data_IF_645382686013
#
_entry.id   IF_645382686013
#
_cell.length_a   1.000
_cell.length_b   1.000
_cell.length_c   1.000
_cell.angle_alpha   90.00
_cell.angle_beta   90.00
_cell.angle_gamma   90.00
#
_symmetry.space_group_name_H-M   'P 1'
#
loop_
_entity.id
_entity.type
_entity.pdbx_description
1 polymer ?
#
# COMPACT_ATOMS: atom_id res chain seq x y z
N UNK A 1 -4.85 20.59 -18.45
CA UNK A 1 -5.58 20.65 -19.95
C UNK A 1 -5.98 21.85 -20.30
N UNK A 2 -5.93 22.78 -20.55
CA UNK A 2 -6.76 23.76 -20.79
C UNK A 2 -7.14 23.91 -22.16
N UNK A 3 -6.12 23.07 -23.12
CA UNK A 3 -6.58 23.07 -24.64
C UNK A 3 -7.07 21.70 -24.98
N UNK A 4 -7.82 21.30 -23.87
CA UNK A 4 -8.54 19.60 -24.96
C UNK A 4 -9.39 19.68 -25.99
N UNK A 5 -9.34 18.93 -26.90
CA UNK A 5 -10.64 19.00 -27.96
C UNK A 5 -11.50 18.18 -27.58
N UNK A 6 -12.80 18.60 -27.98
CA UNK A 6 -13.80 17.72 -27.45
C UNK A 6 -13.84 15.96 -27.73
N UNK A 7 -12.82 15.63 -28.45
CA UNK A 7 -13.19 14.46 -28.49
C UNK A 7 -11.87 14.02 -27.29
N UNK A 8 -11.33 14.88 -26.77
CA UNK A 8 -10.17 14.28 -25.67
C UNK A 8 -10.92 14.62 -24.51
N UNK A 9 -11.55 15.84 -24.12
CA UNK A 9 -12.24 15.61 -23.00
C UNK A 9 -13.42 14.81 -22.97
N UNK A 10 -14.02 14.19 -23.58
CA UNK A 10 -15.03 12.86 -23.63
C UNK A 10 -14.08 11.73 -23.29
N UNK A 11 -12.91 11.79 -23.69
CA UNK A 11 -11.89 10.49 -23.47
C UNK A 11 -11.72 10.83 -22.12
N UNK A 12 -11.03 11.63 -21.40
CA UNK A 12 -11.03 12.15 -20.04
C UNK A 12 -11.56 11.33 -19.11
N UNK A 13 -13.28 12.29 -19.26
CA UNK A 13 -14.33 11.72 -18.74
C UNK A 13 -14.92 10.13 -18.36
N UNK A 14 -14.74 9.65 -19.79
CA UNK A 14 -15.02 8.09 -19.45
C UNK A 14 -13.83 7.54 -18.79
N UNK A 15 -12.52 8.08 -18.40
CA UNK A 15 -11.54 7.50 -18.02
C UNK A 15 -11.69 7.42 -16.35
N UNK A 16 -11.81 8.74 -16.11
CA UNK A 16 -12.22 8.99 -14.57
C UNK A 16 -13.17 8.20 -14.13
N UNK A 17 -14.57 8.27 -15.01
CA UNK A 17 -15.94 7.63 -14.73
C UNK A 17 -15.59 5.92 -14.56
N UNK A 18 -14.39 5.89 -15.10
CA UNK A 18 -14.32 3.91 -15.10
C UNK A 18 -13.05 4.18 -14.22
N UNK A 19 -12.43 4.86 -13.51
CA UNK A 19 -11.20 4.64 -12.37
C UNK A 19 -12.04 4.01 -11.45
N UNK A 20 -13.21 3.92 -11.41
CA UNK A 20 -13.56 3.75 -9.47
C UNK A 20 -13.74 4.04 -8.75
N UNK A 21 -12.69 5.88 -8.77
CA UNK A 21 -12.42 6.37 -7.74
C UNK A 21 -13.84 7.56 -7.67
N UNK A 22 -14.30 7.76 -6.27
CA UNK A 22 -15.40 8.70 -6.16
C UNK A 22 -14.21 10.01 -5.44
N UNK A 23 -13.78 9.62 -4.22
CA UNK A 23 -12.79 10.47 -3.64
C UNK A 23 -11.67 9.76 -3.36
N UNK A 24 -10.57 11.38 -3.53
CA UNK A 24 -9.36 10.98 -3.19
C UNK A 24 -9.04 12.16 -2.30
N UNK A 25 -7.82 12.04 -1.61
CA UNK A 25 -7.00 13.12 -0.92
C UNK A 25 -5.97 13.24 -1.36
N UNK A 26 -5.41 15.31 -1.77
CA UNK A 26 -4.26 15.34 -2.43
C UNK A 26 -3.76 16.46 -1.69
N UNK A 27 -2.50 17.12 -1.44
CA UNK A 27 -1.88 17.86 -0.85
C UNK A 27 -1.80 18.65 -1.46
N UNK A 28 -1.40 20.03 -1.02
CA UNK A 28 -1.16 21.17 -1.69
C UNK A 28 -0.42 21.41 -2.33
N UNK A 29 -0.12 21.37 -3.73
CA UNK A 29 0.61 21.37 -5.12
C UNK A 29 1.37 22.47 -4.62
N UNK A 30 2.89 22.42 -5.41
CA UNK A 30 3.47 23.49 -5.60
C UNK A 30 2.75 24.88 -6.66
N UNK A 31 3.09 25.98 -6.30
CA UNK A 31 2.18 26.97 -7.36
C UNK A 31 2.96 27.13 -8.22
N UNK A 32 4.06 26.46 -8.45
CA UNK A 32 4.30 26.45 -10.00
C UNK A 32 3.57 25.55 -11.28
N UNK A 33 3.31 26.15 -12.36
CA UNK A 33 2.37 25.36 -13.51
C UNK A 33 2.98 24.41 -13.87
N UNK A 34 4.43 24.01 -13.62
CA UNK A 34 5.56 22.55 -14.17
C UNK A 34 6.78 22.62 -13.15
N UNK A 35 6.64 21.93 -11.68
CA UNK A 35 7.18 22.01 -10.94
C UNK A 35 8.40 21.04 -11.05
N UNK A 36 9.52 21.19 -11.21
CA UNK A 36 10.80 20.34 -11.01
C UNK A 36 10.86 19.16 -9.71
N UNK A 37 11.29 18.12 -10.05
CA UNK A 37 11.50 17.03 -9.60
C UNK A 37 12.25 17.61 -7.95
N UNK A 38 12.89 19.01 -7.78
CA UNK A 38 13.39 19.52 -6.64
C UNK A 38 12.15 19.83 -6.21
N UNK A 39 11.53 20.86 -6.68
CA UNK A 39 10.54 21.49 -6.14
C UNK A 39 9.18 20.45 -5.09
N UNK A 40 9.39 19.25 -5.76
CA UNK A 40 8.30 18.44 -5.59
C UNK A 40 8.79 17.78 -4.60
N UNK A 41 9.97 17.22 -4.48
CA UNK A 41 10.59 16.61 -3.45
C UNK A 41 10.43 18.14 -1.87
N UNK A 42 10.82 19.03 -2.40
CA UNK A 42 10.90 19.86 -0.70
C UNK A 42 9.36 20.16 -0.39
N UNK A 43 8.70 20.02 -1.47
CA UNK A 43 6.82 19.96 -0.41
C UNK A 43 6.72 18.42 0.43
N UNK A 44 7.36 17.31 -0.35
CA UNK A 44 7.01 15.96 0.11
C UNK A 44 7.35 16.06 1.46
N UNK A 45 9.18 16.36 1.69
CA UNK A 45 9.31 16.11 3.34
C UNK A 45 8.24 17.04 4.31
N UNK A 46 7.71 17.94 4.25
CA UNK A 46 7.15 18.58 5.40
C UNK A 46 5.59 17.95 5.50
N UNK A 47 4.77 17.99 4.30
CA UNK A 47 3.60 16.91 3.74
C UNK A 47 3.90 15.31 4.33
N UNK A 48 4.96 14.69 4.16
CA UNK A 48 5.10 13.12 4.19
C UNK A 48 4.89 13.27 5.34
N UNK A 49 5.88 14.49 6.62
CA UNK A 49 5.94 14.17 7.86
C UNK A 49 4.55 14.19 8.63
N UNK A 50 4.05 15.25 8.20
CA UNK A 50 2.54 15.67 8.89
C UNK A 50 1.39 14.18 8.94
N UNK A 51 1.25 13.85 7.58
CA UNK A 51 0.38 12.62 7.46
C UNK A 51 0.60 11.38 8.14
N UNK A 52 2.25 10.73 8.21
CA UNK A 52 2.91 9.76 8.83
C UNK A 52 2.87 10.15 10.41
N UNK A 53 2.66 11.38 11.06
CA UNK A 53 2.75 11.66 12.53
C UNK A 53 1.23 11.04 12.64
N UNK A 54 0.33 11.68 11.98
CA UNK A 54 -1.11 11.69 12.53
C UNK A 54 -1.30 9.93 12.41
N UNK A 55 -0.40 9.24 11.04
CA UNK A 55 -1.24 7.73 10.93
C UNK A 55 -0.50 6.73 12.19
N UNK A 56 0.73 7.07 12.69
CA UNK A 56 1.71 6.42 13.53
C UNK A 56 1.21 6.93 15.04
N UNK A 57 0.43 8.40 15.54
CA UNK A 57 -0.24 8.46 16.85
C UNK A 57 -1.20 7.41 16.61
N UNK A 58 -2.14 7.01 15.50
CA UNK A 58 -3.47 6.81 15.33
C UNK A 58 -3.25 5.09 15.66
N UNK A 59 -1.80 4.58 14.93
CA UNK A 59 -1.44 3.11 15.39
C UNK A 59 -1.51 2.93 16.91
N UNK A 60 -0.39 4.16 17.30
CA UNK A 60 0.25 3.38 18.51
C UNK A 60 -1.32 3.77 19.83
N UNK A 61 -2.19 4.49 19.51
CA UNK A 61 -3.16 4.35 20.73
C UNK A 61 -4.30 3.66 20.47
N UNK A 62 -4.46 2.88 18.63
CA UNK A 62 -5.25 1.81 18.69
C UNK A 62 -4.71 0.42 19.27
N UNK A 63 -3.40 0.04 19.04
CA UNK A 63 -2.50 -0.76 19.75
C UNK A 63 -2.49 -0.62 21.37
N UNK A 64 -2.41 0.60 22.17
CA UNK A 64 -2.39 1.08 23.40
C UNK A 64 -1.20 0.57 23.86
N UNK A 65 0.01 1.41 22.95
CA UNK A 65 1.35 1.32 23.62
C UNK A 65 1.93 2.25 23.41
N UNK A 66 2.52 2.45 23.80
CA UNK A 66 3.36 4.22 24.21
C UNK A 66 4.78 4.16 23.24
N UNK A 67 4.85 5.30 22.55
CA UNK A 67 5.67 5.76 21.36
C UNK A 67 7.21 5.18 21.70
N UNK A 68 7.52 5.66 23.31
CA UNK A 68 8.90 4.83 24.11
C UNK A 68 9.04 3.37 24.27
N UNK A 69 7.96 2.60 23.77
CA UNK A 69 7.94 1.11 23.94
C UNK A 69 8.96 0.79 22.41
N UNK A 70 8.77 1.62 21.56
CA UNK A 70 8.90 1.31 20.09
C UNK A 70 10.23 1.37 19.84
N UNK A 71 10.83 -0.29 19.84
CA UNK A 71 12.41 -0.49 19.71
C UNK A 71 12.59 -0.32 17.96
N UNK A 72 11.77 -0.39 16.84
CA UNK A 72 12.21 -0.61 15.57
C UNK A 72 11.01 0.59 14.30
N UNK A 73 11.67 1.54 14.01
CA UNK A 73 10.99 1.74 13.00
C UNK A 73 10.91 1.83 11.35
N UNK A 74 10.13 1.21 10.74
CA UNK A 74 9.49 0.82 9.74
C UNK A 74 8.86 2.04 8.89
N UNK A 75 9.96 2.63 7.83
CA UNK A 75 8.82 3.82 7.19
C UNK A 75 9.01 3.01 5.43
N UNK A 76 7.73 3.50 4.83
CA UNK A 76 7.42 2.96 3.40
C UNK A 76 7.23 4.46 2.49
N UNK A 77 7.93 4.31 1.31
CA UNK A 77 7.64 5.44 0.35
C UNK A 77 8.24 5.10 -1.06
N UNK A 78 7.22 5.49 -2.20
CA UNK A 78 7.81 5.42 -3.24
C UNK A 78 7.71 6.92 -4.20
N UNK A 79 7.20 7.84 -3.56
CA UNK A 79 6.70 8.95 -4.18
C UNK A 79 7.62 10.23 -3.62
N UNK A 80 8.48 10.01 -2.84
CA UNK A 80 9.62 11.40 -2.65
C UNK A 80 10.83 10.26 -1.67
N UNK A 81 11.56 11.06 -1.35
CA UNK A 81 13.01 10.73 -0.85
C UNK A 81 13.63 11.86 0.25
N UNK A 82 14.48 11.63 0.74
CA UNK A 82 15.25 12.80 1.13
C UNK A 82 16.07 12.18 2.24
N UNK A 83 17.81 12.89 2.48
CA UNK A 83 18.58 12.09 3.59
C UNK A 83 18.98 13.66 4.14
N UNK A 84 18.17 13.68 5.56
CA UNK A 84 17.46 13.02 6.62
C UNK A 84 16.24 13.16 5.72
N UNK A 85 15.76 11.68 6.25
CA UNK A 85 14.39 11.25 5.60
C UNK A 85 13.40 11.83 6.27
N UNK A 86 11.99 11.67 6.25
CA UNK A 86 10.69 11.68 7.36
C UNK A 86 11.20 11.08 8.54
N UNK A 87 11.68 9.72 8.88
CA UNK A 87 12.16 8.93 9.42
C UNK A 87 12.96 9.44 10.85
N UNK A 88 13.68 10.21 10.18
CA UNK A 88 14.14 10.95 11.91
C UNK A 88 13.90 11.75 12.50
N UNK A 89 12.40 12.27 11.17
CA UNK A 89 11.67 13.62 11.91
C UNK A 89 10.62 13.24 12.77
N UNK A 90 10.05 12.20 12.49
CA UNK A 90 9.07 10.63 13.13
C UNK A 90 9.49 10.84 14.69
N UNK A 91 11.23 10.25 14.83
CA UNK A 91 11.62 10.57 15.85
C UNK A 91 11.64 11.27 16.89
N UNK A 92 12.27 12.53 16.26
CA UNK A 92 11.89 14.17 16.88
C UNK A 92 10.66 14.42 17.03
N UNK A 93 9.93 14.11 16.77
CA UNK A 93 8.10 14.94 16.95
C UNK A 93 6.93 13.51 17.75
N UNK A 94 7.34 12.18 17.40
CA UNK A 94 7.08 11.00 18.60
C UNK A 94 8.10 11.02 19.06
N UNK A 95 7.76 11.01 21.03
CA UNK A 95 8.76 10.51 22.22
C UNK A 95 9.54 9.05 21.69
N UNK A 96 9.71 8.54 20.18
CA UNK A 96 10.38 7.81 20.35
C UNK A 96 11.58 7.59 20.87
N UNK A 97 12.34 6.48 21.38
CA UNK A 97 14.04 6.13 21.85
C UNK A 97 14.83 6.75 20.96
N UNK A 98 15.99 7.27 21.47
CA UNK A 98 16.65 8.29 20.28
C UNK A 98 17.42 6.93 19.72
N UNK A 99 17.88 5.56 20.74
CA UNK A 99 18.10 4.24 19.73
C UNK A 99 17.67 3.57 18.94
N UNK A 100 16.02 4.00 18.81
CA UNK A 100 15.06 3.19 18.06
C UNK A 100 16.12 2.90 16.65
N UNK A 101 16.02 1.08 16.04
CA UNK A 101 16.25 1.05 14.73
C UNK A 101 15.54 1.50 13.74
N UNK A 102 16.44 1.95 12.46
CA UNK A 102 15.39 2.29 11.62
C UNK A 102 15.98 1.71 10.39
N UNK A 103 14.27 1.49 9.51
CA UNK A 103 14.72 0.81 7.98
C UNK A 103 13.62 1.37 7.26
N UNK A 104 14.31 1.81 6.25
CA UNK A 104 13.52 2.68 5.18
C UNK A 104 13.30 1.54 4.25
N UNK A 105 12.22 0.82 3.46
CA UNK A 105 11.52 0.89 2.09
C UNK A 105 11.34 1.80 1.33
N UNK A 106 12.19 1.97 0.22
CA UNK A 106 12.41 2.50 -0.46
C UNK A 106 11.96 2.10 -1.84
N UNK A 107 10.97 3.05 -3.05
CA UNK A 107 11.07 2.51 -4.56
C UNK A 107 10.61 1.09 -4.45
N UNK A 108 10.05 0.61 -3.76
CA UNK A 108 9.26 -0.99 -4.06
C UNK A 108 7.96 -0.71 -5.00
N UNK A 109 7.29 0.51 -5.03
CA UNK A 109 6.09 0.91 -5.72
C UNK A 109 4.86 0.34 -4.57
N UNK A 110 3.73 -0.03 -5.14
CA UNK A 110 2.44 -0.15 -4.63
C UNK A 110 2.65 -1.19 -3.78
N UNK A 111 3.63 -2.29 -4.05
CA UNK A 111 3.37 -3.21 -2.72
C UNK A 111 4.85 -3.39 -1.78
N UNK A 112 4.82 -1.70 -1.42
CA UNK A 112 5.95 -1.92 -0.56
C UNK A 112 6.00 -1.72 0.81
N UNK A 113 4.61 -1.61 1.22
CA UNK A 113 4.12 -2.44 2.69
C UNK A 113 4.19 -3.87 3.06
N UNK A 114 3.77 -4.50 1.93
CA UNK A 114 4.09 -6.09 2.10
C UNK A 114 5.83 -6.22 2.48
N UNK A 115 6.36 -5.71 1.67
CA UNK A 115 8.15 -5.50 1.90
C UNK A 115 7.97 -4.97 3.65
N UNK A 116 7.34 -3.85 3.89
CA UNK A 116 7.61 -3.96 5.33
C UNK A 116 7.14 -4.35 5.93
N UNK A 117 5.43 -5.11 6.20
CA UNK A 117 5.38 -6.32 6.97
C UNK A 117 6.43 -7.24 6.98
N UNK A 118 6.78 -8.07 5.59
CA UNK A 118 7.74 -8.85 5.99
C UNK A 118 9.07 -8.55 6.68
N UNK A 119 9.43 -7.57 6.88
CA UNK A 119 10.51 -6.69 7.90
C UNK A 119 10.14 -7.03 9.23
N UNK A 120 8.95 -6.31 9.58
CA UNK A 120 8.25 -6.03 10.47
C UNK A 120 8.46 -7.52 11.69
N UNK A 121 7.40 -8.61 10.46
CA UNK A 121 7.55 -9.95 11.14
C UNK A 121 9.24 -10.67 11.06
N UNK A 122 10.23 -10.45 10.27
CA UNK A 122 11.38 -11.12 10.84
C UNK A 122 12.24 -10.09 12.32
N UNK A 123 11.91 -8.95 12.43
CA UNK A 123 12.34 -8.37 13.55
C UNK A 123 11.56 -9.38 14.68
N UNK A 124 9.88 -9.20 14.57
CA UNK A 124 9.77 -9.93 15.59
C UNK A 124 9.94 -11.23 16.26
N UNK A 125 9.86 -11.87 15.10
CA UNK A 125 10.57 -13.66 14.91
C UNK A 125 11.64 -13.75 15.64
N UNK A 126 12.92 -12.82 15.48
CA UNK A 126 14.70 -12.92 15.97
C UNK A 126 14.19 -12.29 17.47
N UNK A 127 13.42 -11.33 17.79
CA UNK A 127 13.12 -10.89 18.97
C UNK A 127 11.96 -10.46 19.42
N UNK A 128 11.23 -12.06 19.64
CA UNK A 128 9.89 -11.76 20.70
C UNK A 128 10.00 -10.41 21.89
N UNK A 129 10.56 -9.75 22.06
CA UNK A 129 10.69 -8.13 22.82
C UNK A 129 10.81 -7.02 21.62
N UNK A 130 10.63 -7.24 20.43
CA UNK A 130 10.86 -6.15 19.36
C UNK A 130 9.14 -5.90 19.48
N UNK A 131 8.85 -4.29 19.08
CA UNK A 131 7.74 -3.52 19.22
C UNK A 131 8.22 -2.57 17.60
N UNK A 132 7.69 -2.83 16.86
CA UNK A 132 7.56 -2.17 15.63
C UNK A 132 7.03 -1.74 14.88
N UNK A 133 6.81 -0.07 14.47
CA UNK A 133 6.26 0.78 13.73
C UNK A 133 6.23 0.76 12.61
N UNK A 134 5.63 0.13 11.73
CA UNK A 134 5.89 0.76 10.42
C UNK A 134 4.38 1.14 9.67
N UNK A 135 5.27 2.69 8.99
CA UNK A 135 4.23 3.40 9.06
C UNK A 135 4.51 4.10 7.03
N UNK A 136 3.78 4.04 6.58
CA UNK A 136 3.73 4.16 4.99
C UNK A 136 2.88 5.26 4.58
N UNK A 137 4.10 6.31 3.41
CA UNK A 137 3.20 7.46 3.13
C UNK A 137 3.67 7.33 1.47
N UNK A 138 2.21 8.28 0.81
CA UNK A 138 2.46 8.27 -0.44
C UNK A 138 1.82 9.49 -0.47
N UNK A 139 2.71 10.24 -1.61
CA UNK A 139 2.07 11.82 -1.94
C UNK A 139 2.12 11.58 -3.25
N UNK A 140 1.16 10.90 -4.11
CA UNK A 140 1.39 10.59 -5.55
C UNK A 140 0.91 11.59 -6.34
N UNK A 141 -0.61 12.70 -5.46
CA UNK A 141 -0.51 14.16 -6.38
C UNK A 141 0.76 14.69 -6.54
N UNK A 142 1.53 15.00 -5.87
CA UNK A 142 2.89 15.56 -6.15
C UNK A 142 3.91 15.12 -7.71
N UNK A 143 3.19 14.15 -8.30
CA UNK A 143 3.83 13.34 -9.40
C UNK A 143 2.51 13.48 -10.56
N UNK A 144 1.59 14.18 -10.31
CA UNK A 144 1.06 14.43 -11.60
C UNK A 144 1.10 15.38 -12.56
N UNK A 145 1.16 14.50 -13.34
CA UNK A 145 1.62 14.97 -15.09
C UNK A 145 0.60 15.33 -15.59
N UNK A 146 0.81 16.83 -16.74
CA UNK A 146 -0.06 17.26 -17.62
C UNK A 146 0.24 16.51 -18.99
N UNK A 147 -0.61 16.72 -19.72
CA UNK A 147 -0.57 16.09 -21.50
C UNK A 147 -1.51 14.82 -21.44
N UNK A 148 -1.31 14.29 -23.03
CA UNK A 148 -2.01 13.73 -23.89
C UNK A 148 -1.26 12.16 -23.91
N UNK A 149 -0.21 11.52 -22.41
CA UNK A 149 0.07 10.34 -22.55
C UNK A 149 -0.78 9.58 -21.51
N UNK A 150 -1.15 8.38 -22.58
CA UNK A 150 -2.79 7.68 -22.34
C UNK A 150 -2.03 7.30 -20.71
N UNK A 151 -0.97 6.71 -20.16
CA UNK A 151 -0.54 6.19 -18.82
C UNK A 151 -0.61 7.28 -17.74
N UNK A 152 -0.01 8.57 -18.23
CA UNK A 152 -0.24 9.76 -16.83
C UNK A 152 -2.01 9.97 -16.86
N UNK A 153 -2.76 9.95 -17.72
CA UNK A 153 -3.82 10.35 -17.90
C UNK A 153 -4.65 9.17 -16.83
N UNK A 154 -4.34 7.82 -16.76
CA UNK A 154 -4.82 6.43 -15.90
C UNK A 154 -4.49 7.11 -15.15
N UNK A 155 -2.91 7.40 -14.26
CA UNK A 155 -2.15 7.37 -13.43
C UNK A 155 -3.01 8.45 -12.47
N UNK A 156 -3.50 9.49 -13.36
CA UNK A 156 -4.08 10.92 -13.06
C UNK A 156 -5.25 10.38 -12.30
N UNK A 157 -5.93 9.35 -13.24
CA UNK A 157 -7.65 9.40 -12.48
C UNK A 157 -7.69 8.21 -11.54
N UNK A 158 -6.26 7.43 -10.99
CA UNK A 158 -6.41 6.72 -10.32
C UNK A 158 -5.78 6.96 -8.97
N UNK A 159 -4.58 7.28 -8.72
CA UNK A 159 -3.95 7.83 -7.77
C UNK A 159 -4.29 8.94 -7.23
N UNK A 160 -3.72 8.69 -5.64
CA UNK A 160 -4.40 9.55 -4.21
C UNK A 160 -2.89 9.56 -3.07
N UNK A 161 -3.17 10.59 -2.63
CA UNK A 161 -2.15 10.77 -1.14
C UNK A 161 -2.76 10.20 0.27
N UNK A 162 -2.05 9.71 0.60
CA UNK A 162 -2.19 9.00 2.06
C UNK A 162 -1.22 8.59 2.79
N UNK A 163 -1.48 7.80 4.40
CA UNK A 163 -0.53 7.27 4.66
C UNK A 163 -1.30 6.63 6.08
N UNK A 164 -0.53 5.30 6.24
CA UNK A 164 -1.24 3.97 7.21
C UNK A 164 -0.17 3.52 7.94
N UNK A 165 -0.20 3.45 9.00
CA UNK A 165 0.58 2.81 10.20
C UNK A 165 0.15 1.68 10.93
N UNK A 166 1.22 0.90 10.94
CA UNK A 166 0.68 -0.41 12.19
C UNK A 166 1.68 -0.70 13.47
N UNK A 167 1.69 -1.08 14.07
CA UNK A 167 2.47 -1.77 15.32
C UNK A 167 2.02 -3.28 15.51
N UNK A 168 3.19 -3.73 14.81
CA UNK A 168 3.87 -5.05 15.63
C UNK A 168 4.32 -5.78 16.42
N UNK A 169 4.13 -6.92 17.05
CA UNK A 169 4.95 -7.65 17.97
C UNK A 169 4.59 -9.37 17.73
N UNK A 170 5.63 -9.65 18.74
CA UNK A 170 5.32 -11.04 18.41
C UNK A 170 3.80 -11.76 19.07
N UNK A 171 3.53 -12.93 18.89
CA UNK A 171 1.78 -13.10 18.49
C UNK A 171 2.15 -13.46 20.32
N UNK A 172 3.00 -14.34 21.10
CA UNK A 172 2.97 -14.86 22.05
C UNK A 172 3.25 -13.84 23.16
N UNK A 173 4.18 -12.48 23.07
CA UNK A 173 5.57 -12.07 23.64
C UNK A 173 4.85 -10.57 24.68
N UNK A 174 3.72 -10.03 24.44
CA UNK A 174 3.75 -9.28 25.41
C UNK A 174 2.25 -9.46 26.06
N UNK A 175 2.26 -8.90 27.37
CA UNK A 175 1.20 -8.42 28.26
C UNK A 175 1.16 -6.67 27.81
N UNK A 176 0.64 -6.86 26.08
CA UNK A 176 0.02 -5.65 25.36
C UNK A 176 -1.38 -6.24 25.49
N UNK A 177 -1.82 -5.05 27.03
CA UNK A 177 -2.99 -4.93 27.67
C UNK A 177 -3.95 -5.96 26.30
N UNK A 178 -5.28 -6.28 27.21
CA UNK A 178 -6.22 -6.91 26.54
C UNK A 178 -6.87 -6.35 25.62
N UNK A 179 -6.60 -6.32 24.68
CA UNK A 179 -7.45 -5.38 23.12
C UNK A 179 -8.52 -6.34 23.20
N UNK A 180 -9.62 -5.09 23.38
CA UNK A 180 -10.70 -6.36 22.53
C UNK A 180 -11.26 -5.29 21.13
N UNK A 181 -10.02 -6.25 20.42
CA UNK A 181 -10.11 -5.76 19.03
C UNK A 181 -10.17 -6.82 18.13
N UNK A 182 -10.52 -6.99 17.14
CA UNK A 182 -9.47 -7.98 16.15
C UNK A 182 -8.29 -7.71 15.85
N UNK A 183 -7.13 -8.75 15.84
CA UNK A 183 -5.95 -8.84 15.43
C UNK A 183 -6.12 -9.36 14.36
N UNK A 184 -4.83 -8.93 13.59
CA UNK A 184 -4.37 -9.65 12.80
C UNK A 184 -3.31 -9.97 12.65
N UNK A 185 -3.00 -11.71 12.56
CA UNK A 185 -1.75 -12.02 12.61
C UNK A 185 -0.88 -12.24 11.01
N UNK A 186 0.06 -12.13 10.99
CA UNK A 186 1.11 -12.46 9.78
C UNK A 186 1.25 -13.87 9.63
N UNK A 187 0.95 -14.71 9.36
CA UNK A 187 1.14 -16.43 8.91
C UNK A 187 2.47 -16.44 8.23
N UNK A 188 1.80 -15.84 7.16
CA UNK A 188 3.27 -16.11 6.01
C UNK A 188 3.22 -15.17 4.93
N UNK A 189 4.41 -15.11 3.80
CA UNK A 189 4.55 -13.80 3.01
C UNK A 189 5.23 -15.11 2.05
N UNK A 190 5.00 -14.51 0.52
CA UNK A 190 6.04 -14.79 -0.41
C UNK A 190 5.93 -13.97 -1.41
N UNK A 191 6.88 -13.69 -2.78
CA UNK A 191 6.77 -13.00 -3.50
C UNK A 191 7.23 -13.25 -4.65
N UNK A 192 6.55 -13.61 -5.86
CA UNK A 192 7.52 -13.56 -7.48
C UNK A 192 7.97 -12.18 -8.12
N UNK A 193 8.49 -12.23 -9.05
CA UNK A 193 8.73 -11.52 -10.30
C UNK A 193 8.18 -12.70 -11.65
N UNK A 194 6.94 -11.61 -12.41
CA UNK A 194 6.08 -12.48 -13.49
C UNK A 194 7.46 -12.29 -14.66
N UNK A 195 7.74 -13.66 -15.30
CA UNK A 195 8.72 -13.31 -16.43
C UNK A 195 8.24 -12.54 -17.36
N UNK A 196 8.91 -11.70 -18.19
CA UNK A 196 9.25 -11.05 -19.43
C UNK A 196 7.77 -9.91 -19.67
N UNK A 197 7.90 -9.59 -17.99
CA UNK A 197 6.97 -8.41 -17.51
C UNK A 197 7.68 -7.06 -17.31
N UNK A 198 9.14 -7.02 -17.27
CA UNK A 198 10.28 -5.95 -16.49
C UNK A 198 9.24 -4.18 -17.49
N UNK A 199 9.18 -4.18 -18.25
CA UNK A 199 8.85 -3.17 -19.15
C UNK A 199 7.00 -2.71 -19.07
N UNK A 200 6.22 -3.26 -17.74
CA UNK A 200 5.02 -3.80 -18.06
C UNK A 200 4.68 -2.53 -16.89
N UNK A 201 5.47 -2.35 -15.93
CA UNK A 201 5.06 -1.37 -15.04
C UNK A 201 6.31 -0.50 -14.35
N UNK A 202 6.44 0.55 -13.99
CA UNK A 202 7.75 0.88 -14.01
C UNK A 202 7.39 2.87 -13.46
N UNK A 203 8.20 3.25 -12.35
CA UNK A 203 8.57 4.08 -11.66
C UNK A 203 9.58 4.87 -12.25
N UNK A 204 9.70 5.96 -12.68
CA UNK A 204 10.87 6.45 -13.39
C UNK A 204 10.79 8.32 -12.65
N UNK A 205 12.37 8.15 -12.48
CA UNK A 205 12.72 10.24 -11.84
C UNK A 205 12.70 10.47 -12.76
N UNK A 206 12.39 11.64 -13.30
CA UNK A 206 12.60 12.88 -14.40
C UNK A 206 12.55 13.89 -13.65
N UNK A 207 13.08 14.90 -14.65
CA UNK A 207 12.98 16.47 -14.09
C UNK A 207 11.88 17.34 -13.52
N UNK A 208 10.90 16.46 -13.86
CA UNK A 208 9.43 17.61 -13.64
C UNK A 208 8.77 16.28 -12.93
N UNK A 209 9.08 15.36 -11.93
CA UNK A 209 8.22 14.16 -11.17
C UNK A 209 8.75 12.93 -11.65
N UNK A 210 8.19 12.06 -11.19
CA UNK A 210 8.16 10.59 -11.25
C UNK A 210 7.30 10.30 -12.46
N UNK A 211 7.51 9.60 -13.62
CA UNK A 211 6.77 9.21 -14.34
C UNK A 211 6.45 7.46 -14.31
N UNK A 212 4.66 7.54 -14.16
CA UNK A 212 4.30 5.84 -14.63
C UNK A 212 4.60 5.42 -15.63
N UNK A 213 5.12 4.50 -16.02
CA UNK A 213 4.75 3.17 -17.13
C UNK A 213 3.84 2.57 -16.51
N UNK A 214 2.80 2.59 -17.00
CA UNK A 214 1.61 1.30 -16.82
C UNK A 214 0.85 0.77 -17.95
N UNK A 215 1.25 -0.44 -18.66
CA UNK A 215 1.01 -1.05 -19.62
C UNK A 215 -0.32 -1.19 -19.72
N UNK A 216 -1.44 -1.01 -20.65
CA UNK A 216 -2.71 -1.88 -20.71
C UNK A 216 -2.54 -3.56 -20.79
N UNK A 217 -1.32 -4.59 -20.79
CA UNK A 217 -1.59 -5.78 -20.72
C UNK A 217 -0.99 -6.41 -19.01
N UNK A 218 -0.69 -5.85 -18.35
CA UNK A 218 -0.21 -6.05 -16.61
C UNK A 218 -1.83 -6.59 -16.17
N UNK A 219 -3.10 -6.43 -16.62
CA UNK A 219 -4.21 -7.34 -16.11
C UNK A 219 -4.10 -8.94 -16.71
N UNK A 220 -4.00 -8.96 -18.06
CA UNK A 220 -3.60 -9.80 -18.13
C UNK A 220 -2.81 -10.71 -18.20
N UNK A 221 -1.66 -10.75 -17.82
CA UNK A 221 -0.44 -10.93 -17.39
C UNK A 221 -0.58 -11.62 -15.75
N UNK A 222 -1.12 -10.68 -15.26
CA UNK A 222 -1.69 -10.99 -13.94
C UNK A 222 -2.82 -12.46 -13.81
N UNK A 223 -3.98 -12.17 -14.63
CA UNK A 223 -4.77 -13.37 -15.42
C UNK A 223 -4.25 -14.35 -15.23
N UNK A 224 -3.30 -14.59 -16.25
CA UNK A 224 -2.40 -15.78 -16.87
C UNK A 224 -1.78 -16.40 -15.98
N UNK A 225 -1.29 -15.72 -14.73
CA UNK A 225 0.49 -16.59 -13.85
C UNK A 225 -0.53 -16.54 -12.42
N UNK A 226 -1.13 -15.60 -11.64
CA UNK A 226 -1.47 -15.63 -10.47
C UNK A 226 -1.95 -16.90 -9.82
N UNK A 227 -2.86 -17.51 -10.09
CA UNK A 227 -3.79 -18.76 -10.03
C UNK A 227 -2.57 -19.92 -9.55
N UNK A 228 -1.96 -20.44 -10.83
CA UNK A 228 -0.94 -21.45 -10.27
C UNK A 228 -0.18 -21.12 -9.30
N UNK A 229 0.72 -19.99 -9.41
CA UNK A 229 1.54 -19.76 -8.11
C UNK A 229 1.05 -19.78 -6.68
N UNK A 230 -0.23 -19.21 -6.76
CA UNK A 230 -0.79 -18.81 -5.59
C UNK A 230 -1.37 -20.33 -4.64
N UNK A 231 -1.96 -21.53 -5.74
CA UNK A 231 -2.37 -22.52 -5.40
C UNK A 231 -0.70 -23.59 -4.97
N UNK A 232 -0.26 -22.69 -5.73
CA UNK A 232 1.28 -23.77 -5.27
C UNK A 232 2.09 -23.24 -3.75
N UNK A 233 2.23 -22.13 -3.70
CA UNK A 233 2.22 -21.45 -2.19
C UNK A 233 1.31 -22.01 -1.52
N UNK A 234 -0.01 -22.12 -1.71
CA UNK A 234 -0.87 -22.23 -0.42
C UNK A 234 -0.98 -23.79 0.06
N UNK A 235 -0.94 -24.37 -1.31
CA UNK A 235 -0.21 -25.96 -0.72
C UNK A 235 0.64 -25.93 0.10
N UNK A 236 1.81 -25.41 -0.02
CA UNK A 236 2.94 -25.67 1.06
C UNK A 236 2.88 -25.09 2.26
N UNK A 237 1.56 -24.66 2.74
CA UNK A 237 0.72 -24.15 3.71
C UNK A 237 -0.40 -24.93 4.61
N UNK A 238 -0.55 -25.85 3.59
CA UNK A 238 -1.06 -27.02 3.75
C UNK A 238 -2.71 -26.28 3.44
N UNK A 239 -3.22 -25.14 2.43
CA UNK A 239 -4.33 -24.61 2.57
C UNK A 239 -4.76 -24.62 0.50
N UNK A 240 -5.93 -24.48 0.49
CA UNK A 240 -6.10 -24.50 -0.57
C UNK A 240 -6.76 -23.06 -0.89
N UNK A 241 -7.29 -22.70 -2.34
CA UNK A 241 -7.85 -21.47 -2.17
C UNK A 241 -8.99 -21.20 -2.41
N UNK A 242 -9.92 -22.59 -2.34
CA UNK A 242 -11.65 -21.97 -1.78
C UNK A 242 -11.60 -22.08 0.04
N UNK A 243 -10.74 -22.22 0.15
CA UNK A 243 -10.70 -22.03 1.96
C UNK A 243 -10.05 -20.36 2.47
N UNK A 244 -9.63 -19.81 1.62
CA UNK A 244 -9.72 -18.57 1.81
C UNK A 244 -10.82 -17.66 1.58
N UNK A 245 -11.81 -17.38 2.55
CA UNK A 245 -12.64 -16.79 2.27
C UNK A 245 -12.71 -15.20 2.29
N UNK A 246 -11.57 -14.36 2.56
CA UNK A 246 -11.30 -13.36 2.84
C UNK A 246 -10.61 -13.10 1.69
N UNK A 247 -10.26 -11.59 1.12
CA UNK A 247 -9.17 -11.39 0.30
C UNK A 247 -9.40 -9.62 0.59
N UNK A 248 -7.72 -9.39 0.75
CA UNK A 248 -7.56 -7.78 0.84
C UNK A 248 -6.57 -7.62 -0.35
N UNK A 249 -6.68 -7.35 -1.35
CA UNK A 249 -6.21 -6.88 -2.74
C UNK A 249 -5.66 -5.63 -2.95
N UNK A 250 -4.78 -4.93 -2.99
CA UNK A 250 -4.38 -3.62 -3.52
C UNK A 250 -4.95 -3.28 -4.73
N UNK A 251 -5.35 -2.96 -4.85
CA UNK A 251 -6.69 -2.01 -5.89
C UNK A 251 -5.36 -0.93 -6.81
N UNK A 252 -4.22 -1.41 -7.98
CA UNK A 252 -4.09 -0.46 -8.53
C UNK A 252 -4.58 -0.45 -9.63
N UNK A 253 -6.12 -0.27 -9.91
CA UNK A 253 -7.56 0.01 -10.30
C UNK A 253 -8.01 -1.27 -10.36
N UNK A 254 -9.32 -0.88 -11.28
CA UNK A 254 -10.55 -2.04 -11.70
C UNK A 254 -10.36 -2.68 -12.30
N UNK A 255 -9.55 -2.41 -13.13
CA UNK A 255 -8.89 -3.69 -14.17
C UNK A 255 -7.92 -4.77 -13.32
N UNK A 256 -7.49 -4.49 -12.61
CA UNK A 256 -6.48 -5.39 -11.76
C UNK A 256 -7.52 -6.01 -10.77
N UNK A 257 -8.56 -5.59 -10.13
CA UNK A 257 -9.22 -6.21 -9.15
C UNK A 257 -10.23 -7.25 -9.98
N UNK A 258 -10.41 -6.69 -11.00
CA UNK A 258 -11.04 -7.94 -12.26
C UNK A 258 -10.13 -8.85 -12.44
N UNK A 259 -9.32 -8.64 -12.72
CA UNK A 259 -8.25 -9.81 -13.00
C UNK A 259 -7.87 -10.85 -12.20
N UNK A 260 -7.42 -10.03 -11.01
CA UNK A 260 -7.73 -11.56 -9.66
C UNK A 260 -8.72 -12.19 -9.61
N UNK A 261 -9.98 -11.29 -9.56
CA UNK A 261 -11.16 -12.31 -9.62
C UNK A 261 -11.15 -13.62 -10.62
N UNK A 262 -10.88 -13.15 -11.33
CA UNK A 262 -10.84 -13.98 -12.92
C UNK A 262 -9.91 -15.09 -12.79
N UNK A 263 -8.43 -15.03 -12.23
CA UNK A 263 -8.08 -15.75 -12.16
C UNK A 263 -8.13 -16.71 -10.99
N UNK A 264 -8.28 -16.15 -9.63
CA UNK A 264 -8.17 -16.76 -8.41
C UNK A 264 -9.87 -17.61 -8.15
N UNK A 265 -10.93 -17.01 -9.40
CA UNK A 265 -12.58 -17.89 -8.99
C UNK A 265 -13.13 -16.80 -8.00
N UNK A 266 -13.07 -15.94 -7.83
CA UNK A 266 -13.55 -14.93 -6.87
C UNK A 266 -14.63 -14.44 -6.65
N UNK A 267 -15.90 -14.45 -5.79
CA UNK A 267 -16.93 -13.46 -6.05
C UNK A 267 -16.92 -12.14 -5.66
N UNK A 268 -16.97 -11.42 -6.28
CA UNK A 268 -16.89 -9.69 -6.04
C UNK A 268 -17.44 -9.52 -4.69
N UNK A 269 -17.90 -10.09 -3.99
CA UNK A 269 -17.81 -10.25 -2.47
C UNK A 269 -16.94 -10.32 -1.63
N UNK A 270 -15.96 -11.10 -2.02
CA UNK A 270 -14.45 -11.34 -1.39
C UNK A 270 -13.66 -10.35 -1.23
N UNK A 271 -13.65 -9.27 -2.21
CA UNK A 271 -12.65 -8.11 -2.57
C UNK A 271 -13.39 -7.11 -2.54
N UNK A 272 -14.82 -6.59 -1.51
CA UNK A 272 -15.46 -5.70 -1.34
C UNK A 272 -14.80 -4.75 -0.90
N UNK A 273 -13.74 -4.78 0.42
CA UNK A 273 -13.15 -3.80 1.25
C UNK A 273 -12.50 -3.56 0.16
N UNK A 274 -11.37 -3.91 -0.76
CA UNK A 274 -10.70 -3.67 -1.34
C UNK A 274 -11.09 -2.35 -2.71
N UNK A 275 -12.55 -2.76 -2.98
CA UNK A 275 -13.15 -1.80 -3.92
C UNK A 275 -13.71 -0.82 -3.37
N UNK A 276 -14.39 -1.06 -2.32
CA UNK A 276 -14.44 0.56 -1.19
C UNK A 276 -13.42 1.37 -0.75
N UNK A 277 -12.42 0.81 -1.02
CA UNK A 277 -11.03 1.72 -0.25
C UNK A 277 -10.89 2.24 -1.51
N UNK A 278 -10.60 1.60 -2.72
CA UNK A 278 -10.40 2.49 -4.52
C UNK A 278 -11.24 3.52 -4.54
N UNK A 279 -12.71 3.12 -4.17
CA UNK A 279 -13.79 4.24 -4.13
C UNK A 279 -13.82 5.82 -3.06
N UNK A 280 -13.31 4.94 -2.40
CA UNK A 280 -13.40 6.16 -1.73
C UNK A 280 -12.25 7.46 -0.99
N UNK A 281 -11.12 6.08 -1.16
CA UNK A 281 -9.53 7.16 -1.24
C UNK A 281 -8.88 7.07 -2.78
N UNK A 282 -8.79 6.64 -3.59
CA UNK A 282 -7.91 6.45 -4.61
C UNK A 282 -7.00 5.17 -4.50
N UNK A 283 -5.93 5.03 -5.39
CA UNK A 283 -4.69 4.01 -4.98
C UNK A 283 -3.90 4.94 -4.63
N UNK A 284 -3.37 4.67 -2.98
CA UNK A 284 -2.58 5.61 -2.62
C UNK A 284 -1.44 5.24 -2.29
N UNK A 285 -0.64 4.33 -3.11
CA UNK A 285 0.28 3.04 -3.58
C UNK A 285 0.39 2.36 -2.51
N UNK A 286 1.66 2.17 -1.81
CA UNK A 286 1.81 1.18 -0.85
C UNK A 286 1.22 1.61 0.22
N UNK A 287 0.44 2.54 0.88
CA UNK A 287 -0.47 3.22 2.20
C UNK A 287 -1.70 2.54 2.09
N UNK A 288 -2.09 2.48 1.11
CA UNK A 288 -3.31 1.73 0.40
C UNK A 288 -4.25 0.00 0.90
N UNK A 289 -2.78 -0.70 1.17
CA UNK A 289 -3.09 -2.21 1.80
C UNK A 289 -3.56 -1.99 2.85
N UNK A 290 -2.88 -1.02 3.84
CA UNK A 290 -2.82 -0.72 5.28
C UNK A 290 -4.22 -0.39 5.39
N UNK A 291 -5.04 0.32 4.76
CA UNK A 291 -6.54 1.07 4.73
C UNK A 291 -7.19 -0.79 4.62
N UNK A 292 -7.23 -1.22 3.71
CA UNK A 292 -8.19 -2.09 3.51
C UNK A 292 -7.92 -3.47 4.80
N UNK A 293 -6.58 -3.80 5.34
CA UNK A 293 -6.22 -3.94 6.58
C UNK A 293 -6.87 -3.69 7.67
N UNK A 294 -7.15 -2.35 7.53
CA UNK A 294 -7.86 -1.55 9.05
C UNK A 294 -9.30 -2.08 8.59
N UNK A 295 -10.17 -2.23 7.68
CA UNK A 295 -11.28 -2.38 7.30
C UNK A 295 -11.80 -3.88 7.64
N UNK A 296 -10.23 -4.72 7.33
CA UNK A 296 -10.67 -6.10 7.64
C UNK A 296 -10.63 -6.35 8.79
N UNK A 297 -10.32 -5.38 9.98
CA UNK A 297 -9.91 -5.79 11.41
C UNK A 297 -10.96 -5.01 12.06
N UNK A 298 -11.66 -4.61 11.11
CA UNK A 298 -13.26 -3.70 12.09
C UNK A 298 -14.65 -4.47 11.32
N UNK A 299 -14.40 -5.04 10.48
CA UNK A 299 -15.34 -5.58 9.66
C UNK A 299 -15.78 -7.01 10.25
N UNK A 300 -16.81 -7.46 11.23
CA UNK A 300 -17.29 -8.39 11.81
C UNK A 300 -17.69 -9.22 10.41
N UNK A 301 -17.53 -10.77 11.18
CA UNK A 301 -17.58 -11.72 9.88
C UNK A 301 -16.63 -12.25 9.29
N UNK A 302 -15.63 -11.69 9.24
CA UNK A 302 -14.17 -11.40 8.62
C UNK A 302 -13.20 -12.61 9.16
N UNK A 303 -13.62 -13.44 9.99
CA UNK A 303 -12.68 -14.26 10.80
C UNK A 303 -12.18 -15.12 9.80
N UNK A 304 -11.12 -15.89 10.39
CA UNK A 304 -10.40 -16.92 9.31
C UNK A 304 -9.40 -16.18 8.60
N UNK A 305 -8.74 -17.24 7.93
CA UNK A 305 -7.87 -17.15 6.88
C UNK A 305 -7.82 -15.85 5.70
N UNK A 306 -7.19 -14.64 5.68
CA UNK A 306 -7.10 -14.09 4.36
C UNK A 306 -5.97 -13.53 3.81
N UNK A 307 -6.17 -13.92 2.32
CA UNK A 307 -5.30 -13.64 1.76
C UNK A 307 -5.03 -12.16 1.19
N UNK A 308 -3.82 -11.65 1.49
CA UNK A 308 -3.72 -10.09 0.91
C UNK A 308 -3.04 -10.06 -0.42
N UNK A 309 -2.69 -9.43 -1.16
CA UNK A 309 -1.95 -9.17 -2.74
C UNK A 309 -1.70 -8.18 -3.10
N UNK A 310 -0.02 -7.75 -3.40
CA UNK A 310 -0.49 -6.29 -3.60
C UNK A 310 0.48 -6.62 -5.24
N UNK A 311 0.58 -5.77 -6.28
CA UNK A 311 1.43 -5.56 -7.43
C UNK A 311 2.21 -4.40 -7.52
N UNK A 312 3.34 -4.78 -7.87
CA UNK A 312 4.27 -3.34 -8.26
C UNK A 312 5.37 -3.98 -9.40
N UNK A 313 6.35 -2.71 -9.52
CA UNK A 313 7.55 -2.75 -10.54
C UNK A 313 7.50 -3.98 -10.84
N UNK A 314 8.48 -4.75 -11.67
CA UNK A 314 9.01 -6.07 -12.43
C UNK A 314 8.28 -6.40 -13.04
N UNK A 315 7.05 -7.21 -13.33
CA UNK A 315 5.89 -6.66 -12.24
C UNK A 315 5.95 -8.00 -11.25
N UNK A 316 6.31 -7.72 -10.09
CA UNK A 316 6.33 -8.08 -8.59
C UNK A 316 4.96 -8.34 -8.14
N UNK A 317 4.90 -9.88 -7.77
CA UNK A 317 3.52 -10.30 -6.83
C UNK A 317 4.10 -10.31 -5.58
N UNK A 318 3.23 -9.54 -4.78
CA UNK A 318 3.68 -10.09 -3.32
C UNK A 318 2.01 -10.83 -2.54
N UNK A 319 2.29 -11.40 -1.96
CA UNK A 319 1.34 -12.24 -1.15
C UNK A 319 1.32 -11.93 0.70
N UNK A 320 0.32 -12.65 1.11
CA UNK A 320 0.80 -12.12 2.87
C UNK A 320 -0.58 -12.75 3.17
N UNK A 321 -0.41 -14.46 4.03
CA UNK A 321 -1.51 -14.75 4.36
C UNK A 321 -1.56 -13.95 5.85
N UNK A 322 -3.14 -13.85 5.94
CA UNK A 322 -3.35 -13.24 7.74
C UNK A 322 -3.75 -14.32 8.67
N UNK A 323 -4.38 -14.28 9.59
CA UNK A 323 -5.78 -14.85 10.09
C UNK A 323 -5.98 -13.86 10.91
N UNK A 324 -7.05 -13.35 11.01
CA UNK A 324 -8.12 -12.39 11.44
C UNK A 324 -9.15 -13.04 12.47
N UNK A 325 -8.14 -12.89 13.79
CA UNK A 325 -8.93 -13.70 15.13
C UNK A 325 -9.77 -12.46 15.68
N UNK A 326 -10.54 -13.24 16.26
CA UNK A 326 -11.67 -12.43 16.75
C UNK A 326 -11.39 -12.10 18.48
N UNK A 327 -11.72 -11.31 18.70
CA UNK A 327 -11.72 -10.55 20.26
C UNK A 327 -11.96 -11.20 21.16
N UNK A 328 -11.17 -11.47 22.02
CA UNK A 328 -11.00 -12.69 23.09
C UNK A 328 -11.78 -12.38 24.35
#
# INVERSE_FOLDING_TARGET
MRNASPRQQRLLERIYQRSGVMHRHCIPLPDSSNPSTAERMRSYQPAALELALEACRLALKDAGIEASAITHLITVSCTGFGAPGFDLALIANLPLAMDVARTHVGFMGCHGAFNGLRVARAFVEADPSACVLLCAVELCSLHLQEGWNPDHIVANALFADGAGAVVAVAADGADVGSINKTDLQLVASTSTVLPGTEELMGWIIEDHGFSMVLSSKVPSRIAAQLRPWLEQWLASLGLTLPEVETWAVHPGGPRILAAVLESAGLQPAQIDLSTAVLRQFGNMSSATILFILERLRTTAGREGPCLALGFGPGLTVEAALLKVQKPI
#
